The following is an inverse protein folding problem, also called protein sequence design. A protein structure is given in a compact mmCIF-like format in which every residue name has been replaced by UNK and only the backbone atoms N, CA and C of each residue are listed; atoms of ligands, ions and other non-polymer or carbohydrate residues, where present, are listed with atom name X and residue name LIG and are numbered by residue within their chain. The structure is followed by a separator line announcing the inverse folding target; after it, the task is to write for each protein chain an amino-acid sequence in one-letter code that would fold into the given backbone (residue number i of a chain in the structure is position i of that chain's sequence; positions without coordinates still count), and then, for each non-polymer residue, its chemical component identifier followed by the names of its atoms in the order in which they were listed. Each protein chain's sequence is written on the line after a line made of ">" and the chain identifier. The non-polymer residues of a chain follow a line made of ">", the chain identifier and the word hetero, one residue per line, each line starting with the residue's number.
data_IF_796268849722
#
_entry.id   IF_796268849722
#
_cell.length_a   1.000
_cell.length_b   1.000
_cell.length_c   1.000
_cell.angle_alpha   90.00
_cell.angle_beta   90.00
_cell.angle_gamma   90.00
#
_symmetry.space_group_name_H-M   'P 1'
#
loop_
_entity.id
_entity.type
_entity.pdbx_description
1 polymer ?
#
# COMPACT_ATOMS: atom_id res chain seq x y z
N UNK A 1 -56.96 45.64 -30.28
CA UNK A 1 -56.78 46.94 -30.63
C UNK A 1 -55.84 47.49 -29.24
N UNK A 2 -55.24 48.40 -29.81
CA UNK A 2 -54.28 49.41 -28.58
C UNK A 2 -54.87 49.84 -27.09
N UNK A 3 -53.85 49.96 -26.16
CA UNK A 3 -52.76 50.58 -26.42
C UNK A 3 -52.52 51.50 -25.11
N UNK A 4 -50.87 51.12 -24.79
CA UNK A 4 -49.77 52.60 -23.82
C UNK A 4 -50.99 53.09 -22.40
N UNK A 5 -50.01 53.66 -21.77
CA UNK A 5 -48.58 53.83 -21.27
C UNK A 5 -49.08 54.43 -19.61
N UNK A 6 -47.64 54.13 -18.56
CA UNK A 6 -46.89 54.92 -18.39
C UNK A 6 -45.98 54.38 -17.38
N UNK A 7 -44.68 54.42 -17.63
CA UNK A 7 -43.79 54.93 -16.41
C UNK A 7 -43.31 54.40 -14.98
N UNK A 8 -42.56 53.53 -14.98
CA UNK A 8 -41.89 53.35 -13.60
C UNK A 8 -40.52 52.89 -13.47
N UNK A 9 -39.34 53.48 -13.33
CA UNK A 9 -37.84 53.87 -13.75
C UNK A 9 -37.78 52.48 -12.88
N UNK A 10 -36.89 51.51 -12.82
CA UNK A 10 -36.21 50.46 -12.29
C UNK A 10 -35.09 50.69 -12.30
N UNK A 11 -34.08 51.13 -11.32
CA UNK A 11 -33.02 51.32 -11.30
C UNK A 11 -32.38 49.86 -11.42
N UNK A 12 -31.25 49.31 -12.01
CA UNK A 12 -30.10 47.90 -12.25
C UNK A 12 -29.83 48.14 -10.50
N UNK A 13 -29.23 47.51 -9.93
CA UNK A 13 -28.73 46.96 -8.72
C UNK A 13 -28.45 45.56 -9.03
N UNK A 14 -27.55 45.14 -10.03
CA UNK A 14 -26.50 43.52 -9.97
C UNK A 14 -25.59 43.64 -9.15
N UNK A 15 -26.12 43.14 -8.11
CA UNK A 15 -25.63 42.20 -6.77
C UNK A 15 -25.02 41.02 -7.52
N UNK A 16 -23.48 41.46 -7.52
CA UNK A 16 -22.66 40.47 -7.90
C UNK A 16 -22.34 39.17 -6.94
N UNK A 17 -23.47 37.98 -6.63
CA UNK A 17 -23.12 36.61 -6.18
C UNK A 17 -21.59 36.19 -6.61
N UNK A 18 -20.51 36.77 -5.88
CA UNK A 18 -19.49 35.76 -5.66
C UNK A 18 -19.69 34.76 -4.69
N UNK A 19 -20.51 33.76 -5.67
CA UNK A 19 -19.66 32.74 -5.24
C UNK A 19 -18.70 32.06 -4.93
N UNK A 20 -18.42 31.96 -3.33
CA UNK A 20 -17.26 31.77 -2.90
C UNK A 20 -17.52 30.27 -2.44
N UNK A 21 -16.60 29.38 -3.37
CA UNK A 21 -16.58 27.53 -3.82
C UNK A 21 -15.49 28.19 -1.93
N UNK A 22 -16.40 27.51 -1.14
CA UNK A 22 -16.03 26.86 0.23
C UNK A 22 -15.08 25.44 -0.60
N UNK A 23 -13.95 25.67 -0.58
CA UNK A 23 -12.72 24.49 -0.19
C UNK A 23 -13.30 24.05 0.49
N UNK A 24 -13.78 22.82 0.79
CA UNK A 24 -14.21 22.25 2.38
C UNK A 24 -12.16 21.11 2.22
N UNK A 25 -11.83 21.89 2.91
CA UNK A 25 -10.35 21.68 3.42
C UNK A 25 -10.59 20.42 4.83
N UNK A 26 -10.98 18.99 4.22
CA UNK A 26 -11.16 18.57 5.09
C UNK A 26 -9.83 18.28 6.16
N UNK A 27 -10.40 18.68 7.36
CA UNK A 27 -8.78 18.78 8.12
C UNK A 27 -8.34 17.24 8.52
N UNK A 28 -7.79 17.37 8.10
CA UNK A 28 -6.42 15.52 8.16
C UNK A 28 -6.01 15.60 9.53
N UNK A 29 -6.84 14.77 10.45
CA UNK A 29 -6.22 14.46 11.83
C UNK A 29 -5.17 13.79 11.37
N UNK A 30 -4.23 14.29 12.38
CA UNK A 30 -2.75 13.97 12.09
C UNK A 30 -1.87 12.97 12.96
N UNK A 31 -2.84 12.85 13.82
CA UNK A 31 -2.97 11.80 14.78
C UNK A 31 -2.76 10.46 14.56
N UNK A 32 -3.34 10.42 12.92
CA UNK A 32 -3.60 8.61 12.45
C UNK A 32 -2.83 8.84 11.02
N UNK A 33 -1.51 7.76 11.02
CA UNK A 33 -0.74 7.46 9.80
C UNK A 33 -1.70 8.05 8.35
N UNK A 34 -1.34 8.78 7.57
CA UNK A 34 -2.06 9.06 6.22
C UNK A 34 -2.18 7.37 5.29
N UNK A 35 -1.37 6.37 5.87
CA UNK A 35 -1.37 5.02 5.35
C UNK A 35 -0.84 4.28 6.45
N UNK A 36 -1.65 3.21 6.58
CA UNK A 36 -1.74 2.34 7.67
C UNK A 36 -0.68 1.52 7.50
N UNK A 37 -0.05 1.31 8.46
CA UNK A 37 0.96 -0.13 8.91
C UNK A 37 0.32 -1.10 9.01
N UNK A 38 0.41 -2.32 8.26
CA UNK A 38 -0.59 -3.89 7.91
C UNK A 38 0.46 -4.91 8.82
N UNK A 39 -0.09 -5.80 9.22
CA UNK A 39 0.29 -7.26 9.45
C UNK A 39 -0.32 -7.61 8.26
N UNK A 40 -0.03 -9.22 7.51
CA UNK A 40 -0.92 -10.11 6.77
C UNK A 40 0.17 -11.04 6.36
N UNK A 41 -0.40 -12.21 6.58
CA UNK A 41 -0.11 -13.40 6.51
C UNK A 41 -0.85 -13.64 5.06
N UNK A 42 0.33 -14.24 3.97
CA UNK A 42 -0.07 -14.86 2.89
C UNK A 42 1.18 -16.01 1.98
N UNK A 43 0.82 -16.12 0.83
CA UNK A 43 1.83 -17.01 -0.23
C UNK A 43 2.57 -16.01 -0.84
N UNK A 44 3.82 -16.14 -0.84
CA UNK A 44 4.92 -15.17 -2.24
C UNK A 44 4.54 -15.66 -3.33
N UNK A 45 4.37 -15.48 -4.05
CA UNK A 45 4.22 -15.61 -5.62
C UNK A 45 4.98 -14.53 -6.23
N UNK A 46 5.72 -14.87 -7.40
CA UNK A 46 6.38 -14.35 -8.90
C UNK A 46 5.02 -14.24 -9.70
N UNK A 47 5.08 -13.41 -10.33
CA UNK A 47 4.28 -13.15 -11.77
C UNK A 47 5.02 -13.36 -12.68
N UNK A 48 4.70 -13.85 -14.13
CA UNK A 48 5.47 -13.70 -15.41
C UNK A 48 5.74 -12.87 -15.18
N UNK A 49 5.61 -11.27 -15.24
CA UNK A 49 6.27 -10.22 -15.26
C UNK A 49 7.11 -10.03 -14.29
N UNK A 50 7.54 -10.77 -13.48
CA UNK A 50 8.64 -11.11 -12.18
C UNK A 50 8.10 -10.27 -10.96
N UNK A 51 6.78 -9.61 -11.08
CA UNK A 51 6.59 -8.87 -9.75
C UNK A 51 6.50 -9.64 -8.77
N UNK A 52 5.83 -9.17 -7.76
CA UNK A 52 6.15 -10.22 -6.01
C UNK A 52 4.74 -9.71 -5.72
N UNK A 53 3.73 -10.66 -5.38
CA UNK A 53 2.26 -10.63 -4.73
C UNK A 53 2.43 -11.44 -3.61
N UNK A 54 1.63 -11.25 -3.13
CA UNK A 54 0.97 -12.16 -1.35
C UNK A 54 -0.45 -12.30 -1.83
N UNK A 55 -0.29 -13.99 -2.46
CA UNK A 55 -1.39 -13.76 -2.71
C UNK A 55 -2.16 -15.25 -1.31
N UNK A 56 -3.36 -15.45 -1.44
CA UNK A 56 -4.52 -16.22 -0.61
C UNK A 56 -4.01 -15.82 0.70
N UNK A 57 -3.83 -14.28 0.73
CA UNK A 57 -3.13 -13.43 1.82
C UNK A 57 -5.02 -12.95 2.47
N UNK A 58 -4.48 -13.15 4.01
CA UNK A 58 -5.44 -12.72 4.92
C UNK A 58 -5.54 -10.89 4.73
N UNK A 59 -6.48 -10.80 5.55
CA UNK A 59 -7.21 -9.23 5.43
C UNK A 59 -5.86 -8.31 6.50
N UNK A 60 -5.69 -7.27 6.19
CA UNK A 60 -4.15 -6.38 6.75
C UNK A 60 -4.82 -6.23 8.54
N UNK A 61 -4.35 -6.78 9.54
CA UNK A 61 -4.22 -5.90 10.55
C UNK A 61 -3.72 -4.90 11.25
N UNK A 62 -3.84 -3.49 11.15
CA UNK A 62 -3.29 -2.77 11.51
C UNK A 62 -2.33 -3.04 12.78
N UNK A 63 -1.33 -2.13 12.93
CA UNK A 63 -0.38 -2.52 13.50
C UNK A 63 0.86 -1.22 13.66
N UNK A 64 1.00 -1.06 15.19
CA UNK A 64 1.83 -0.05 15.80
C UNK A 64 2.99 0.32 15.42
N UNK A 65 3.42 -0.74 15.64
CA UNK A 65 5.32 -1.07 15.03
C UNK A 65 5.85 -1.99 13.76
N UNK A 66 7.22 -1.45 13.45
CA UNK A 66 7.29 -1.75 12.02
C UNK A 66 8.12 -3.54 11.95
N UNK A 67 8.54 -3.59 13.18
CA UNK A 67 8.98 -5.21 13.64
C UNK A 67 8.02 -6.30 13.97
N UNK A 68 8.03 -7.65 14.21
CA UNK A 68 7.08 -8.50 14.44
C UNK A 68 8.40 -9.24 15.56
N UNK A 69 7.34 -9.56 16.26
CA UNK A 69 8.15 -10.19 17.89
C UNK A 69 8.05 -11.69 17.55
N UNK A 70 8.40 -12.75 18.22
CA UNK A 70 8.62 -14.02 18.01
C UNK A 70 7.25 -14.77 18.21
N UNK A 71 6.42 -14.05 19.50
CA UNK A 71 5.55 -14.32 19.44
C UNK A 71 4.17 -14.02 18.20
N UNK A 72 4.35 -12.93 17.17
CA UNK A 72 3.44 -12.48 16.37
C UNK A 72 3.88 -13.55 15.39
N UNK A 73 4.97 -14.05 15.07
CA UNK A 73 5.51 -14.67 13.92
C UNK A 73 5.04 -16.32 14.65
N UNK A 74 4.99 -16.84 15.61
CA UNK A 74 4.45 -17.68 16.10
C UNK A 74 2.98 -18.20 16.24
N UNK A 75 2.31 -17.32 16.53
CA UNK A 75 0.73 -17.10 15.74
C UNK A 75 0.64 -17.48 14.75
N UNK A 76 1.20 -16.26 13.77
CA UNK A 76 0.85 -16.36 12.50
C UNK A 76 1.19 -17.79 11.54
N UNK A 77 2.31 -18.84 12.24
CA UNK A 77 2.38 -19.95 11.09
C UNK A 77 1.38 -20.74 11.56
N UNK A 78 0.65 -20.48 12.42
CA UNK A 78 -1.28 -21.13 12.47
C UNK A 78 -2.21 -20.17 12.08
N UNK A 79 -1.99 -19.51 11.47
CA UNK A 79 -3.08 -18.86 10.69
C UNK A 79 -3.19 -19.28 9.40
N UNK A 80 -4.90 -19.49 9.24
CA UNK A 80 -5.11 -19.85 8.34
C UNK A 80 -5.15 -18.49 6.92
N UNK A 81 -4.60 -19.39 5.33
CA UNK A 81 -4.83 -18.20 4.71
C UNK A 81 -6.07 -17.70 4.12
N UNK A 82 -5.83 -16.23 3.51
CA UNK A 82 -7.32 -15.87 3.21
C UNK A 82 -7.53 -15.76 1.57
N UNK A 83 -8.11 -15.03 0.91
CA UNK A 83 -8.42 -14.88 -0.45
C UNK A 83 -8.01 -13.62 -1.00
N UNK A 84 -7.62 -12.71 -0.33
CA UNK A 84 -6.55 -11.76 -0.63
C UNK A 84 -5.62 -11.84 -1.80
N UNK A 85 -5.35 -10.90 -2.04
CA UNK A 85 -4.17 -10.44 -2.96
C UNK A 85 -3.50 -9.06 -2.73
N UNK A 86 -1.90 -9.07 -2.71
CA UNK A 86 -1.30 -7.32 -2.60
C UNK A 86 -0.66 -7.53 -3.31
N UNK A 87 -0.20 -6.48 -4.26
CA UNK A 87 1.48 -6.44 -4.74
C UNK A 87 2.47 -5.98 -4.12
N UNK A 88 3.29 -6.75 -4.08
CA UNK A 88 4.55 -6.41 -3.30
C UNK A 88 5.60 -5.36 -3.86
N UNK A 89 6.09 -3.89 -2.66
CA UNK A 89 6.69 -3.20 -3.34
C UNK A 89 7.83 -3.39 -2.30
N UNK A 90 9.24 -2.52 -2.73
CA UNK A 90 10.06 -2.62 -1.66
C UNK A 90 11.13 -3.68 -1.73
N UNK A 91 10.65 -4.79 -2.56
CA UNK A 91 11.27 -6.14 -2.46
C UNK A 91 12.75 -6.48 -2.49
N UNK A 92 13.65 -5.91 -3.33
CA UNK A 92 15.00 -6.18 -3.14
C UNK A 92 15.78 -6.80 -2.04
N UNK A 93 15.87 -5.75 -0.92
CA UNK A 93 16.14 -6.04 0.80
C UNK A 93 15.92 -7.33 1.34
N UNK A 94 14.55 -7.98 0.82
CA UNK A 94 14.05 -9.59 1.46
C UNK A 94 14.64 -10.58 0.37
N UNK A 95 14.67 -10.49 -0.78
CA UNK A 95 14.90 -11.34 -1.82
C UNK A 95 16.69 -11.67 -1.24
N UNK A 96 17.00 -13.07 -2.37
CA UNK A 96 18.29 -13.73 -1.79
C UNK A 96 19.47 -12.51 -2.54
N UNK A 97 20.76 -12.39 -1.86
CA UNK A 97 21.76 -11.48 -2.22
C UNK A 97 21.79 -12.00 -3.87
N UNK A 98 21.84 -13.09 -4.50
CA UNK A 98 21.95 -13.39 -5.80
C UNK A 98 20.68 -12.73 -6.72
N UNK A 99 19.10 -12.48 -6.21
CA UNK A 99 18.72 -11.75 -6.97
C UNK A 99 18.88 -10.41 -6.67
N UNK A 100 18.90 -9.87 -5.59
CA UNK A 100 19.42 -8.32 -4.87
C UNK A 100 20.13 -8.05 -5.88
N UNK A 101 21.43 -9.12 -6.18
CA UNK A 101 22.32 -8.00 -7.26
C UNK A 101 22.03 -7.74 -8.56
N UNK A 102 21.34 -8.87 -9.27
CA UNK A 102 20.51 -9.31 -10.50
C UNK A 102 20.10 -7.73 -10.84
N UNK A 103 18.86 -7.16 -9.60
CA UNK A 103 17.97 -6.18 -9.85
C UNK A 103 18.78 -5.27 -10.36
N UNK A 104 18.37 -4.34 -11.83
CA UNK A 104 18.70 -3.09 -12.09
C UNK A 104 20.01 -3.04 -12.48
N UNK A 105 20.92 -2.51 -11.82
CA UNK A 105 22.42 -1.73 -11.31
C UNK A 105 22.91 -2.36 -10.28
N UNK A 106 22.27 -2.90 -9.15
CA UNK A 106 23.34 -2.94 -8.16
C UNK A 106 24.34 -3.22 -8.03
N UNK A 107 24.94 -4.40 -9.11
CA UNK A 107 26.27 -5.07 -8.85
C UNK A 107 26.90 -3.67 -9.24
N UNK A 108 27.13 -2.42 -9.63
CA UNK A 108 28.06 -1.43 -10.20
C UNK A 108 28.03 -0.83 -8.49
N UNK A 109 27.40 -0.62 -7.85
CA UNK A 109 27.11 -0.30 -6.31
C UNK A 109 27.37 -1.01 -5.34
N UNK A 110 27.46 -2.33 -5.09
CA UNK A 110 27.02 -3.49 -3.88
C UNK A 110 28.03 -4.52 -4.59
N UNK A 111 28.72 -4.72 -3.41
CA UNK A 111 29.87 -6.10 -3.99
C UNK A 111 28.48 -7.27 -3.12
N UNK A 112 28.71 -8.76 -3.57
CA UNK A 112 28.19 -9.97 -3.03
C UNK A 112 28.30 -9.80 -1.69
N UNK A 113 29.44 -9.55 -0.93
CA UNK A 113 30.07 -9.59 0.32
C UNK A 113 29.80 -8.94 1.39
N UNK A 114 28.81 -7.58 1.08
CA UNK A 114 28.26 -5.99 1.55
C UNK A 114 27.23 -6.24 1.10
N UNK A 115 26.30 -7.11 0.17
CA UNK A 115 24.98 -7.05 0.14
C UNK A 115 24.38 -7.16 1.30
N UNK A 116 23.42 -6.35 1.48
CA UNK A 116 22.24 -6.78 2.49
C UNK A 116 21.00 -7.33 2.25
N UNK A 117 20.60 -8.58 1.79
CA UNK A 117 19.79 -9.38 1.57
C UNK A 117 19.16 -10.35 2.82
N UNK A 118 17.74 -10.67 2.78
CA UNK A 118 17.87 -11.64 4.14
C UNK A 118 17.24 -12.94 3.57
N UNK A 119 16.95 -12.65 1.47
CA UNK A 119 16.52 -14.08 1.17
C UNK A 119 15.06 -14.99 2.08
N UNK A 120 14.27 -13.96 2.38
CA UNK A 120 13.34 -14.46 2.90
C UNK A 120 11.55 -14.56 1.86
N UNK A 121 11.74 -13.53 1.11
CA UNK A 121 10.73 -13.17 -0.56
C UNK A 121 11.18 -14.58 -1.09
N UNK A 122 10.81 -15.98 -1.31
CA UNK A 122 11.05 -16.44 -2.30
C UNK A 122 9.73 -17.21 -2.87
N UNK A 123 9.73 -17.79 -3.75
CA UNK A 123 8.42 -18.27 -4.86
C UNK A 123 8.37 -19.62 -3.75
N UNK A 124 6.55 -19.44 -3.46
CA UNK A 124 5.88 -20.36 -2.89
C UNK A 124 6.16 -20.55 -1.48
N UNK A 125 6.53 -19.60 -1.14
CA UNK A 125 6.71 -19.41 1.00
C UNK A 125 5.67 -19.27 1.43
N UNK A 126 5.07 -19.73 2.01
CA UNK A 126 4.15 -19.45 3.71
C UNK A 126 4.97 -17.63 4.18
N UNK A 127 4.21 -16.72 3.88
CA UNK A 127 4.90 -15.51 4.84
C UNK A 127 4.08 -14.83 5.91
N UNK A 128 4.98 -13.77 6.94
CA UNK A 128 4.24 -13.22 7.37
C UNK A 128 4.63 -11.58 7.02
N UNK A 129 4.19 -11.05 6.45
CA UNK A 129 5.14 -8.95 6.23
C UNK A 129 4.31 -8.18 7.16
N UNK A 130 4.86 -7.22 7.08
CA UNK A 130 4.65 -6.00 7.13
C UNK A 130 4.90 -5.35 6.34
N UNK A 131 3.86 -4.22 6.06
CA UNK A 131 3.60 -3.26 5.13
C UNK A 131 2.93 -2.40 5.24
N UNK A 132 3.62 -0.62 4.80
CA UNK A 132 2.21 0.10 4.14
C UNK A 132 1.22 -0.02 3.29
N UNK A 133 0.23 -0.12 3.66
CA UNK A 133 -1.09 -0.54 2.68
C UNK A 133 -1.32 0.72 1.71
N UNK A 134 -1.28 1.29 0.38
CA UNK A 134 -1.53 1.80 -0.75
C UNK A 134 -2.88 0.94 -1.00
N UNK A 135 -4.28 1.70 -1.48
CA UNK A 135 -4.97 1.50 -2.01
C UNK A 135 -5.48 1.97 -3.30
N UNK A 136 -5.47 1.79 -4.61
CA UNK A 136 -6.01 1.95 -6.05
C UNK A 136 -6.99 0.94 -6.15
N UNK A 137 -7.96 1.82 -7.00
CA UNK A 137 -9.27 1.53 -7.15
C UNK A 137 -9.50 0.21 -8.19
N UNK A 138 -8.09 -0.59 -8.40
CA UNK A 138 -8.37 -1.86 -8.56
C UNK A 138 -6.93 -3.23 -8.15
N UNK A 139 -6.43 -2.48 -7.19
CA UNK A 139 -5.34 -2.88 -6.57
C UNK A 139 -4.94 -2.99 -5.19
N UNK A 140 -4.33 -3.09 -4.66
CA UNK A 140 -4.00 -3.18 -2.94
C UNK A 140 -2.63 -3.86 -2.81
N UNK A 141 -1.69 -2.40 -2.78
CA UNK A 141 -0.32 -2.79 -2.69
C UNK A 141 -0.03 -2.44 -1.23
N UNK A 142 1.27 -3.17 -0.84
CA UNK A 142 2.10 -3.02 0.23
C UNK A 142 3.42 -2.56 -0.03
N UNK A 143 3.61 -1.57 0.51
CA UNK A 143 5.24 -1.59 0.92
C UNK A 143 5.82 -2.18 1.70
N UNK A 144 6.77 -2.87 1.87
CA UNK A 144 7.09 -4.00 2.60
C UNK A 144 8.23 -3.31 3.52
N UNK A 145 7.78 -3.49 5.01
CA UNK A 145 8.85 -3.10 5.92
C UNK A 145 9.27 -4.30 6.21
N UNK A 146 8.83 -5.41 7.10
CA UNK A 146 9.39 -5.83 7.40
C UNK A 146 8.78 -7.39 6.49
N UNK A 147 9.87 -8.72 6.33
CA UNK A 147 9.02 -9.83 5.93
C UNK A 147 9.89 -11.30 6.78
N UNK A 148 8.87 -11.98 7.03
CA UNK A 148 9.23 -13.04 7.96
C UNK A 148 8.87 -14.38 7.42
N UNK A 149 9.42 -15.18 6.55
CA UNK A 149 9.20 -16.96 6.91
C UNK A 149 8.58 -17.30 7.28
N UNK A 150 7.24 -17.76 7.52
CA UNK A 150 6.26 -19.19 8.69
C UNK A 150 7.02 -20.70 7.83
N UNK A 151 6.66 -20.47 6.86
CA UNK A 151 6.92 -21.81 5.90
C UNK A 151 8.00 -22.24 4.80
N UNK A 152 8.43 -23.24 4.25
CA UNK A 152 9.08 -23.33 3.11
C UNK A 152 7.86 -23.59 1.75
N UNK A 153 7.14 -23.72 1.89
CA UNK A 153 5.60 -24.28 0.98
C UNK A 153 4.59 -23.45 1.64
N UNK A 154 3.56 -22.92 0.86
CA UNK A 154 2.49 -22.39 1.09
C UNK A 154 1.53 -23.28 0.89
N UNK A 155 0.79 -24.32 1.59
CA UNK A 155 0.02 -25.25 1.86
C UNK A 155 -1.30 -24.55 3.00
#
# INVERSE_FOLDING_TARGET
>A
MNGRRAFGVLAFLVWGLTAGMSAQQQESDLSKPKVPLVSVVGCATRTAEGAWMLTNATDGIESKVLFMSAKEIDESKKKALGSNRYTLLGTPEFLTKEELLKHERRTEFTRPEVANATGQLQDGRKLIVKGLLITAPNEKRLNLVAVQQLADTCK
#
